data_IF_030884377571
#
_entry.id   IF_030884377571
#
_cell.length_a   1.000
_cell.length_b   1.000
_cell.length_c   1.000
_cell.angle_alpha   90.00
_cell.angle_beta   90.00
_cell.angle_gamma   90.00
#
_symmetry.space_group_name_H-M   'P 1'
#
loop_
_entity.id
_entity.type
_entity.pdbx_description
1 polymer ?
#
# COMPACT_ATOMS: atom_id res chain seq x y z
N UNK A 1 -71.97 -45.40 52.68
CA UNK A 1 -71.01 -46.26 51.70
C UNK A 1 -70.23 -45.13 51.36
N UNK A 2 -69.12 -45.51 50.60
CA UNK A 2 -67.91 -44.84 50.25
C UNK A 2 -67.78 -43.94 48.88
N UNK A 3 -66.74 -43.11 49.26
CA UNK A 3 -65.99 -42.06 48.25
C UNK A 3 -66.38 -42.20 46.92
N UNK A 4 -65.77 -40.52 46.16
CA UNK A 4 -64.78 -40.50 46.14
C UNK A 4 -64.58 -39.12 45.48
N UNK A 5 -63.74 -38.31 46.12
CA UNK A 5 -63.01 -36.75 45.90
C UNK A 5 -62.37 -36.81 44.41
N UNK A 6 -62.11 -36.33 43.51
CA UNK A 6 -61.82 -36.18 42.08
C UNK A 6 -60.87 -35.12 42.60
N UNK A 7 -59.54 -34.84 42.38
CA UNK A 7 -58.45 -34.50 42.46
C UNK A 7 -57.97 -34.30 41.14
N UNK A 8 -58.09 -32.98 40.15
CA UNK A 8 -57.11 -32.77 39.30
C UNK A 8 -56.17 -31.95 39.18
N UNK A 9 -54.81 -32.40 39.57
CA UNK A 9 -53.94 -31.96 39.43
C UNK A 9 -52.99 -31.56 38.34
N UNK A 10 -53.72 -29.87 37.66
CA UNK A 10 -52.60 -29.99 36.65
C UNK A 10 -51.57 -29.34 36.44
N UNK A 11 -50.85 -30.17 35.77
CA UNK A 11 -49.68 -30.12 35.19
C UNK A 11 -49.36 -29.24 34.60
N UNK A 12 -48.32 -27.58 35.14
CA UNK A 12 -47.93 -26.68 34.65
C UNK A 12 -46.69 -27.43 33.62
N UNK A 13 -46.89 -27.60 32.19
CA UNK A 13 -45.30 -27.75 31.61
C UNK A 13 -45.08 -26.44 31.56
N UNK A 14 -44.18 -26.24 32.12
CA UNK A 14 -43.20 -24.97 31.83
C UNK A 14 -42.08 -25.28 30.01
N UNK A 15 -42.43 -24.76 29.11
CA UNK A 15 -41.94 -24.80 27.66
C UNK A 15 -40.71 -24.01 28.62
N UNK A 16 -39.44 -24.76 28.86
CA UNK A 16 -37.72 -24.47 28.00
C UNK A 16 -37.82 -23.27 26.84
N UNK A 17 -37.46 -21.90 26.78
CA UNK A 17 -37.11 -21.22 26.04
C UNK A 17 -35.89 -22.17 25.36
N UNK A 18 -35.74 -23.01 24.24
CA UNK A 18 -34.97 -22.76 23.76
C UNK A 18 -33.94 -21.45 23.36
N UNK A 19 -32.55 -21.53 23.68
CA UNK A 19 -32.00 -20.13 23.41
C UNK A 19 -32.15 -19.96 22.00
N UNK A 20 -32.55 -19.05 21.42
CA UNK A 20 -33.01 -18.84 19.96
C UNK A 20 -31.49 -17.71 19.60
N UNK A 21 -30.63 -18.60 19.09
CA UNK A 21 -29.64 -17.96 18.77
C UNK A 21 -29.83 -16.83 17.35
N UNK A 22 -29.83 -15.73 18.06
CA UNK A 22 -30.09 -14.56 16.83
C UNK A 22 -29.55 -15.22 15.63
N UNK A 23 -30.40 -14.46 14.56
CA UNK A 23 -29.97 -14.61 13.07
C UNK A 23 -28.52 -13.75 12.98
N UNK A 24 -27.37 -14.53 12.38
CA UNK A 24 -26.23 -14.22 11.71
C UNK A 24 -26.28 -12.98 10.61
N UNK A 25 -27.00 -11.99 11.25
CA UNK A 25 -26.45 -10.56 10.42
C UNK A 25 -25.36 -10.61 9.97
N UNK A 26 -25.07 -10.40 8.23
CA UNK A 26 -23.97 -10.20 7.66
C UNK A 26 -23.31 -8.76 8.35
N UNK A 27 -22.36 -8.78 9.51
CA UNK A 27 -21.41 -7.39 9.30
C UNK A 27 -21.76 -6.77 8.18
N UNK A 28 -22.27 -5.80 8.00
CA UNK A 28 -22.17 -4.97 6.80
C UNK A 28 -20.45 -3.92 6.56
N UNK A 29 -19.48 -4.65 7.32
CA UNK A 29 -18.87 -4.52 7.73
C UNK A 29 -17.58 -4.73 6.61
N UNK A 30 -16.72 -5.25 5.68
CA UNK A 30 -16.00 -5.61 4.57
C UNK A 30 -15.13 -6.08 5.43
N UNK A 31 -14.86 -7.46 5.47
CA UNK A 31 -13.41 -7.83 6.23
C UNK A 31 -12.52 -7.17 6.08
N UNK A 32 -11.97 -7.05 7.30
CA UNK A 32 -10.71 -5.74 7.22
C UNK A 32 -9.55 -6.63 6.33
N UNK A 33 -9.06 -6.00 5.38
CA UNK A 33 -7.84 -5.66 5.04
C UNK A 33 -6.69 -6.14 5.57
N UNK A 34 -5.87 -7.23 5.37
CA UNK A 34 -4.81 -7.78 5.90
C UNK A 34 -3.86 -6.91 5.38
N UNK A 35 -2.75 -6.83 6.19
CA UNK A 35 -1.70 -6.10 5.81
C UNK A 35 -0.38 -6.76 5.45
N UNK A 36 0.54 -6.63 5.08
CA UNK A 36 1.72 -7.39 4.70
C UNK A 36 2.42 -7.43 3.43
N UNK A 37 3.31 -7.87 2.52
CA UNK A 37 3.59 -7.93 1.81
C UNK A 37 3.00 -7.26 0.57
N UNK A 38 3.38 -6.42 0.30
CA UNK A 38 2.93 -5.06 -1.43
C UNK A 38 2.29 -6.76 -2.32
N UNK A 39 1.31 -6.52 -2.32
CA UNK A 39 1.13 -7.47 -3.89
C UNK A 39 1.94 -7.03 -5.37
N UNK A 40 1.94 -8.31 -5.60
CA UNK A 40 3.34 -8.11 -6.80
C UNK A 40 2.30 -7.46 -8.18
N UNK A 41 1.18 -7.28 -8.23
CA UNK A 41 0.22 -6.84 -9.18
C UNK A 41 -0.18 -5.70 -8.98
N UNK A 42 0.16 -4.94 -7.72
CA UNK A 42 -0.64 -3.68 -7.43
C UNK A 42 0.33 -2.86 -8.60
N UNK A 43 1.61 -2.92 -9.31
CA UNK A 43 2.23 -2.43 -10.70
C UNK A 43 1.33 -1.77 -12.03
N UNK A 44 0.93 -3.35 -12.00
CA UNK A 44 0.04 -3.34 -13.18
C UNK A 44 -1.48 -3.51 -13.04
N UNK A 45 -1.90 -3.30 -11.80
CA UNK A 45 -3.32 -2.66 -11.17
C UNK A 45 -3.57 -1.13 -11.92
N UNK A 46 -2.43 -0.51 -11.36
CA UNK A 46 -2.20 0.90 -11.77
C UNK A 46 -2.17 1.70 -12.54
N UNK A 47 -3.01 2.26 -13.38
CA UNK A 47 -3.21 2.94 -14.75
C UNK A 47 -1.84 4.03 -15.29
N UNK A 48 -1.35 4.46 -14.32
CA UNK A 48 -0.29 5.48 -14.20
C UNK A 48 0.87 5.20 -15.58
N UNK A 49 0.73 6.89 -16.15
CA UNK A 49 1.99 6.80 -17.25
C UNK A 49 3.42 6.37 -16.54
N UNK A 50 4.35 5.54 -17.62
CA UNK A 50 5.75 6.09 -17.34
C UNK A 50 6.38 7.31 -16.50
N UNK A 51 6.72 6.64 -15.34
CA UNK A 51 7.60 8.58 -14.85
C UNK A 51 8.96 8.46 -15.58
N UNK A 52 9.50 7.89 -16.26
CA UNK A 52 11.06 7.65 -16.80
C UNK A 52 10.84 7.06 -18.05
N UNK A 53 11.33 7.79 -19.00
CA UNK A 53 10.90 6.97 -20.46
C UNK A 53 11.63 5.53 -20.89
N UNK A 54 11.50 5.04 -21.11
CA UNK A 54 11.12 3.63 -22.01
C UNK A 54 13.07 3.26 -22.33
N UNK A 55 13.80 4.26 -22.93
CA UNK A 55 15.01 4.66 -23.49
C UNK A 55 15.83 4.71 -22.21
N UNK A 56 15.59 5.70 -21.28
CA UNK A 56 16.50 5.54 -20.05
C UNK A 56 16.26 4.62 -19.35
N UNK A 57 15.26 4.50 -19.15
CA UNK A 57 15.58 2.84 -17.90
C UNK A 57 16.08 1.30 -18.58
N UNK A 58 15.85 1.54 -20.11
CA UNK A 58 16.37 0.45 -21.39
C UNK A 58 18.10 0.68 -20.66
N UNK A 59 18.60 2.15 -20.69
CA UNK A 59 20.14 2.32 -20.81
C UNK A 59 20.66 1.84 -19.29
N UNK A 60 20.11 2.14 -18.00
CA UNK A 60 20.33 1.44 -16.94
C UNK A 60 19.93 0.39 -16.20
N UNK A 61 19.31 -1.01 -16.87
CA UNK A 61 18.81 -1.84 -16.09
C UNK A 61 19.63 -2.50 -16.07
N UNK A 62 20.86 -2.49 -16.46
CA UNK A 62 22.40 -3.24 -16.64
C UNK A 62 23.45 -2.43 -15.63
N UNK A 63 23.05 -1.45 -14.84
CA UNK A 63 24.61 -0.67 -14.26
C UNK A 63 24.35 -0.66 -13.17
N UNK A 64 24.74 -1.50 -12.58
CA UNK A 64 25.72 -1.34 -10.94
C UNK A 64 25.02 -2.45 -10.51
N UNK A 65 25.19 -3.17 -9.00
CA UNK A 65 25.42 -4.08 -8.29
C UNK A 65 23.70 -4.39 -7.96
N UNK A 66 23.48 -3.25 -7.73
CA UNK A 66 21.71 -2.67 -7.30
C UNK A 66 20.88 -1.82 -7.27
N UNK A 67 19.93 -1.96 -6.80
CA UNK A 67 18.48 -1.07 -7.16
C UNK A 67 19.00 0.29 -7.15
N UNK A 68 19.81 0.65 -5.83
CA UNK A 68 20.12 1.80 -5.78
C UNK A 68 20.88 2.33 -6.99
N UNK A 69 22.05 1.86 -7.57
CA UNK A 69 22.80 2.25 -8.56
C UNK A 69 22.40 2.57 -9.94
N UNK A 70 21.36 1.64 -9.86
CA UNK A 70 20.19 1.67 -11.30
C UNK A 70 19.49 2.48 -11.36
N UNK A 71 19.30 3.24 -10.30
CA UNK A 71 18.11 4.55 -9.59
C UNK A 71 18.81 5.81 -10.14
N UNK A 72 20.27 5.32 -9.50
CA UNK A 72 21.44 6.65 -9.73
C UNK A 72 21.10 6.96 -10.98
N UNK A 73 21.62 5.74 -11.83
CA UNK A 73 22.34 5.94 -13.44
C UNK A 73 20.42 6.65 -13.96
N UNK A 74 19.31 6.26 -13.43
CA UNK A 74 18.27 7.02 -14.16
C UNK A 74 18.39 8.08 -13.80
N UNK A 75 18.59 9.00 -12.84
CA UNK A 75 18.36 10.22 -12.09
C UNK A 75 19.74 11.27 -13.17
N UNK A 76 20.62 10.58 -13.24
CA UNK A 76 21.94 11.06 -13.99
C UNK A 76 21.36 11.61 -15.47
N UNK A 77 20.71 10.11 -16.04
CA UNK A 77 20.75 9.83 -17.19
C UNK A 77 18.93 10.81 -17.56
N UNK A 78 17.84 11.13 -16.92
CA UNK A 78 16.86 12.08 -16.40
C UNK A 78 17.46 13.73 -16.55
N UNK A 79 19.03 13.81 -16.34
CA UNK A 79 19.01 15.28 -15.64
C UNK A 79 19.00 15.64 -14.12
N UNK A 80 18.26 14.81 -13.34
CA UNK A 80 17.78 15.26 -12.33
C UNK A 80 18.74 15.65 -11.06
N UNK A 81 20.03 15.57 -11.75
CA UNK A 81 21.46 15.47 -10.33
C UNK A 81 22.43 16.74 -10.71
N UNK A 82 22.41 17.09 -9.83
CA UNK A 82 23.38 18.38 -10.01
C UNK A 82 24.75 17.89 -9.10
N UNK A 83 25.99 17.09 -9.76
CA UNK A 83 26.75 16.85 -9.16
C UNK A 83 26.57 15.40 -8.75
N UNK A 84 27.19 14.82 -7.84
CA UNK A 84 26.54 13.77 -6.26
C UNK A 84 25.11 13.82 -6.91
N UNK A 85 24.61 15.10 -6.23
CA UNK A 85 23.00 14.93 -5.21
C UNK A 85 22.07 15.56 -6.26
N UNK A 86 21.13 15.06 -5.73
CA UNK A 86 19.41 14.93 -6.59
C UNK A 86 18.95 16.61 -6.63
N UNK A 87 19.03 17.17 -7.98
CA UNK A 87 18.03 18.24 -7.79
C UNK A 87 17.19 18.03 -7.88
N UNK A 88 16.56 18.50 -6.85
CA UNK A 88 15.01 18.40 -6.66
C UNK A 88 14.01 19.53 -7.07
N UNK A 89 14.30 20.76 -7.63
CA UNK A 89 13.80 21.36 -7.94
C UNK A 89 13.73 21.00 -9.44
N UNK A 90 15.07 20.24 -10.22
CA UNK A 90 14.64 19.42 -11.72
C UNK A 90 13.41 18.23 -11.81
N UNK A 91 13.83 17.36 -10.63
CA UNK A 91 12.28 16.20 -10.17
C UNK A 91 11.13 17.19 -10.15
N UNK A 92 10.85 18.12 -9.63
CA UNK A 92 9.42 18.91 -9.16
C UNK A 92 8.98 18.96 -10.77
N UNK A 93 10.24 20.17 -11.51
CA UNK A 93 9.79 20.37 -12.84
C UNK A 93 8.81 19.22 -13.62
N UNK A 94 9.80 18.25 -13.78
CA UNK A 94 9.24 16.72 -14.64
C UNK A 94 8.28 16.46 -13.76
N UNK A 95 7.67 16.58 -12.11
CA UNK A 95 6.39 16.58 -12.49
C UNK A 95 5.32 17.56 -12.74
N UNK A 96 5.57 18.75 -12.94
CA UNK A 96 4.57 19.84 -13.32
C UNK A 96 4.31 19.39 -14.48
N UNK A 97 5.67 18.64 -15.34
CA UNK A 97 5.49 18.88 -16.76
C UNK A 97 4.62 17.39 -17.17
N UNK A 98 4.83 16.30 -16.52
CA UNK A 98 3.97 14.94 -16.00
C UNK A 98 1.82 15.52 -15.93
N UNK A 99 1.74 16.34 -14.92
CA UNK A 99 0.59 16.58 -14.75
C UNK A 99 0.23 17.78 -15.81
N UNK A 100 1.06 18.42 -16.93
CA UNK A 100 0.17 18.98 -17.86
C UNK A 100 0.02 18.08 -18.96
N UNK A 101 0.86 16.62 -19.13
CA UNK A 101 0.69 15.55 -19.99
C UNK A 101 -0.64 14.56 -19.60
N UNK A 102 -0.85 14.86 -18.29
CA UNK A 102 -1.88 13.77 -16.97
C UNK A 102 -2.43 14.55 -16.65
N UNK A 103 -3.55 15.63 -16.92
CA UNK A 103 -3.98 16.28 -15.90
C UNK A 103 -4.97 15.48 -14.44
N UNK A 104 -5.29 14.03 -15.07
CA UNK A 104 -5.90 13.75 -13.91
C UNK A 104 -5.09 13.05 -12.38
N UNK A 105 -3.85 13.20 -13.30
CA UNK A 105 -2.51 12.10 -12.18
C UNK A 105 -2.29 14.06 -10.74
N UNK A 106 -2.60 14.82 -11.62
CA UNK A 106 -2.56 16.27 -10.52
C UNK A 106 -2.43 15.89 -8.98
N UNK A 107 -3.88 15.51 -8.42
CA UNK A 107 -3.66 15.16 -7.08
C UNK A 107 -2.64 14.32 -6.39
N UNK A 108 -2.24 13.31 -6.77
CA UNK A 108 -1.09 12.62 -6.85
C UNK A 108 0.44 12.95 -7.02
N UNK A 109 0.52 13.63 -7.96
CA UNK A 109 1.65 14.60 -7.67
C UNK A 109 1.38 15.61 -7.30
N UNK A 110 0.65 16.15 -6.84
CA UNK A 110 0.32 17.07 -5.78
C UNK A 110 1.05 16.98 -4.28
N UNK A 111 1.23 15.56 -4.14
CA UNK A 111 1.20 15.00 -2.99
C UNK A 111 2.59 14.61 -3.31
N UNK A 112 2.96 14.39 -4.31
CA UNK A 112 4.29 14.14 -4.20
C UNK A 112 5.39 14.81 -4.21
N UNK A 113 4.59 16.29 -4.62
CA UNK A 113 6.10 17.52 -4.27
C UNK A 113 5.54 17.77 -3.14
N UNK A 114 5.27 17.69 -2.27
CA UNK A 114 4.34 18.11 -0.66
C UNK A 114 5.68 17.27 -0.08
N UNK A 115 5.15 15.84 -0.28
CA UNK A 115 5.51 14.68 0.55
C UNK A 115 7.00 14.19 0.43
N UNK A 116 7.01 14.11 -0.97
CA UNK A 116 8.76 13.48 -1.13
C UNK A 116 9.85 14.43 -1.81
N UNK A 117 9.67 15.71 -2.02
CA UNK A 117 10.00 16.72 -3.19
C UNK A 117 10.25 17.99 -1.17
N UNK A 118 9.80 18.69 -1.27
CA UNK A 118 9.20 19.79 -0.44
C UNK A 118 10.19 20.01 0.85
N UNK A 119 10.94 18.94 1.03
CA UNK A 119 11.95 18.82 2.31
C UNK A 119 12.97 17.94 2.46
N UNK A 120 13.80 17.64 3.39
CA UNK A 120 14.50 16.30 4.24
C UNK A 120 13.93 15.13 3.35
N UNK A 121 13.73 14.22 2.88
CA UNK A 121 13.01 13.02 3.02
C UNK A 121 13.76 11.74 3.58
N UNK A 122 13.32 11.35 4.68
CA UNK A 122 13.93 10.07 5.57
C UNK A 122 14.58 8.88 4.35
N UNK A 123 14.80 8.19 5.00
CA UNK A 123 15.74 7.19 4.15
C UNK A 123 13.90 6.15 3.81
N UNK A 124 13.86 5.09 2.97
CA UNK A 124 12.18 5.00 2.71
C UNK A 124 12.60 3.47 2.62
N UNK A 125 13.54 2.72 2.17
CA UNK A 125 13.92 1.56 2.62
C UNK A 125 15.61 0.44 2.74
N UNK A 126 15.60 -0.36 1.93
CA UNK A 126 16.97 -0.65 2.64
C UNK A 126 18.06 -0.21 2.43
N UNK A 127 18.34 0.58 1.37
CA UNK A 127 19.61 0.98 0.37
C UNK A 127 19.81 2.61 1.28
N UNK A 128 20.28 2.31 2.52
CA UNK A 128 21.16 3.67 2.86
C UNK A 128 21.76 4.10 2.41
N UNK A 129 21.53 5.58 2.34
CA UNK A 129 21.93 6.80 1.85
C UNK A 129 22.00 6.84 -0.11
N UNK A 130 20.49 6.66 -0.02
CA UNK A 130 20.54 6.19 -1.00
C UNK A 130 19.57 7.28 -1.74
N UNK A 131 19.22 8.86 -1.59
CA UNK A 131 18.49 9.75 -2.07
C UNK A 131 17.55 9.54 -3.15
N UNK A 132 17.91 8.78 -4.41
CA UNK A 132 17.31 8.55 -5.17
C UNK A 132 16.04 7.18 -5.22
N UNK A 133 16.89 6.38 -4.72
CA UNK A 133 15.90 5.15 -4.26
C UNK A 133 14.67 5.90 -3.33
N UNK A 134 15.33 6.49 -2.60
CA UNK A 134 14.24 6.93 -1.32
C UNK A 134 12.80 7.76 -2.13
N UNK A 135 13.45 8.47 -3.11
CA UNK A 135 12.58 9.62 -3.54
C UNK A 135 11.52 8.88 -4.91
N UNK A 136 12.34 7.75 -5.88
CA UNK A 136 11.36 6.75 -6.44
C UNK A 136 10.38 5.82 -5.34
N UNK A 137 10.59 5.63 -4.42
CA UNK A 137 9.82 4.50 -3.23
C UNK A 137 8.71 5.32 -2.81
N UNK A 138 9.29 7.08 -2.52
CA UNK A 138 8.17 7.49 -1.61
C UNK A 138 7.44 8.28 -2.83
N UNK A 139 7.56 8.38 -4.09
CA UNK A 139 6.82 8.35 -5.59
C UNK A 139 5.75 7.60 -5.89
N UNK A 140 6.24 6.71 -5.49
CA UNK A 140 5.54 5.06 -5.67
C UNK A 140 4.08 5.40 -4.80
N UNK A 141 4.72 5.23 -3.42
CA UNK A 141 3.87 4.93 -2.19
C UNK A 141 2.58 6.10 -1.98
N UNK A 142 3.20 7.73 -2.96
CA UNK A 142 2.16 8.40 -3.02
C UNK A 142 1.07 8.49 -3.89
N UNK A 143 1.58 7.56 -5.27
CA UNK A 143 1.04 7.66 -6.60
C UNK A 143 0.11 6.40 -6.11
N UNK A 144 -0.10 5.09 -5.52
CA UNK A 144 -0.51 4.34 -4.57
C UNK A 144 -1.37 4.92 -3.92
N UNK A 145 -1.52 5.79 -3.09
CA UNK A 145 -2.26 6.29 -2.19
C UNK A 145 -2.93 7.62 -2.69
N UNK A 146 -2.75 8.06 -3.41
CA UNK A 146 -3.52 8.71 -3.94
C UNK A 146 -4.07 8.86 -5.11
N UNK A 147 -3.77 8.14 -6.04
CA UNK A 147 -4.84 7.31 -7.34
C UNK A 147 -6.76 7.49 -7.29
N UNK A 148 -6.86 8.27 -7.83
CA UNK A 148 -8.53 8.36 -8.26
C UNK A 148 -8.76 6.86 -8.46
N UNK A 149 -10.22 6.26 -8.16
CA UNK A 149 -10.90 5.19 -8.46
C UNK A 149 -10.80 4.76 -10.05
N UNK A 150 -10.71 5.84 -10.99
CA UNK A 150 -10.56 5.67 -12.53
C UNK A 150 -8.99 5.43 -13.05
N UNK A 151 -8.05 5.83 -12.07
CA UNK A 151 -6.61 5.44 -12.17
C UNK A 151 -6.25 4.24 -11.91
N UNK A 152 -6.81 3.08 -11.21
CA UNK A 152 -6.90 1.46 -10.95
C UNK A 152 -7.83 0.98 -11.81
N UNK A 153 -7.18 -0.38 -12.64
CA UNK A 153 -7.89 -1.54 -13.26
C UNK A 153 -9.14 -1.98 -12.29
N UNK A 154 -10.09 -1.88 -12.72
CA UNK A 154 -11.14 -2.76 -12.02
C UNK A 154 -11.18 -4.35 -12.42
N UNK A 155 -10.52 -4.95 -12.51
CA UNK A 155 -10.57 -6.08 -12.77
C UNK A 155 -10.39 -6.69 -11.53
N UNK A 156 -11.11 -8.12 -11.73
CA UNK A 156 -11.10 -8.97 -9.94
C UNK A 156 -9.59 -8.94 -9.76
N UNK A 157 -8.55 -9.23 -10.14
CA UNK A 157 -7.38 -9.56 -10.12
C UNK A 157 -6.61 -8.21 -9.74
N UNK A 158 -7.45 -7.03 -9.66
CA UNK A 158 -7.07 -6.08 -9.16
C UNK A 158 -7.82 -5.77 -7.53
N UNK A 159 -8.68 -6.03 -7.34
CA UNK A 159 -9.81 -5.96 -6.04
C UNK A 159 -8.44 -5.19 -4.73
N UNK A 160 -7.85 -6.96 -5.00
CA UNK A 160 -7.12 -6.52 -3.42
C UNK A 160 -5.96 -6.05 -3.67
N UNK A 161 -5.34 -5.43 -4.80
CA UNK A 161 -4.42 -4.50 -5.10
C UNK A 161 -5.07 -3.17 -4.47
N UNK A 162 -6.11 -2.38 -4.99
CA UNK A 162 -6.99 -1.41 -4.83
C UNK A 162 -7.07 -1.49 -2.86
N UNK A 163 -7.68 -2.25 -2.17
CA UNK A 163 -7.97 -2.32 -1.30
C UNK A 163 -7.07 -2.15 -0.69
N UNK A 164 -5.56 -3.17 -0.77
CA UNK A 164 -4.28 -2.73 0.04
C UNK A 164 -3.86 -1.37 -0.13
N UNK A 165 -3.48 -0.91 -0.95
CA UNK A 165 -3.06 0.15 -1.50
C UNK A 165 -4.09 1.53 -0.28
N UNK A 166 -5.30 1.34 -0.30
CA UNK A 166 -6.12 2.41 0.37
C UNK A 166 -5.54 1.59 1.90
N UNK A 167 -5.80 1.08 1.96
CA UNK A 167 -5.72 0.24 3.75
C UNK A 167 -4.25 0.06 4.76
N UNK A 168 -3.00 -0.31 3.92
CA UNK A 168 -1.88 -1.16 4.18
C UNK A 168 -0.96 -0.31 3.54
N UNK A 169 0.60 0.36 4.15
CA UNK A 169 1.72 0.99 4.42
C UNK A 169 2.12 0.40 2.80
N UNK A 170 2.49 0.78 1.94
CA UNK A 170 3.44 0.36 0.90
C UNK A 170 5.13 -0.18 1.14
N UNK A 171 5.27 -1.21 1.25
CA UNK A 171 6.92 -1.22 1.83
C UNK A 171 7.59 -2.68 0.97
N UNK A 172 8.74 -1.96 0.86
CA UNK A 172 9.76 -2.94 0.04
C UNK A 172 9.74 -4.16 0.50
N UNK A 173 9.77 -5.29 0.04
CA UNK A 173 9.92 -6.59 0.57
C UNK A 173 11.39 -6.82 1.59
N UNK A 174 12.11 -6.26 1.18
CA UNK A 174 13.23 -6.45 1.90
C UNK A 174 13.27 -5.78 3.43
N UNK A 175 12.35 -5.18 3.39
CA UNK A 175 12.45 -4.36 4.88
C UNK A 175 11.94 -4.94 5.80
N UNK A 176 11.45 -5.69 5.80
CA UNK A 176 10.94 -7.29 6.74
C UNK A 176 12.07 -8.23 7.10
N UNK A 177 13.41 -8.09 6.35
CA UNK A 177 14.42 -8.91 6.91
C UNK A 177 14.91 -8.68 8.26
N UNK A 178 15.44 -9.33 8.94
CA UNK A 178 15.79 -9.18 10.39
C UNK A 178 17.19 -8.90 9.82
N UNK A 179 17.96 -8.06 8.56
CA UNK A 179 19.07 -7.96 8.85
C UNK A 179 18.96 -5.52 8.98
N UNK A 180 17.79 -5.29 9.04
CA UNK A 180 17.62 -3.99 8.16
C UNK A 180 17.68 -3.22 9.62
N UNK A 181 18.12 -2.24 9.75
CA UNK A 181 18.71 -1.29 10.97
C UNK A 181 17.68 -0.30 11.20
N UNK A 182 17.30 -0.19 12.44
CA UNK A 182 16.33 0.81 12.81
C UNK A 182 16.56 2.37 12.04
N UNK A 183 15.79 2.98 12.07
CA UNK A 183 15.86 3.92 11.27
C UNK A 183 15.24 3.73 9.45
N UNK A 184 15.34 2.84 8.91
CA UNK A 184 15.12 2.28 7.61
C UNK A 184 13.63 1.56 7.82
N UNK A 185 12.93 1.63 6.78
CA UNK A 185 11.87 1.37 6.56
C UNK A 185 10.88 1.58 7.50
N UNK A 186 11.08 2.32 8.60
CA UNK A 186 10.19 2.82 9.83
C UNK A 186 8.94 2.30 9.40
N UNK A 187 7.63 3.23 8.72
CA UNK A 187 6.90 3.05 8.34
C UNK A 187 5.90 1.48 8.10
N UNK A 188 7.18 0.63 7.77
CA UNK A 188 6.85 -0.68 7.68
C UNK A 188 7.11 -1.25 8.79
N UNK A 189 7.61 -0.78 9.45
CA UNK A 189 7.71 -1.84 11.14
C UNK A 189 6.96 -1.58 12.21
N UNK A 190 5.54 -0.45 12.13
CA UNK A 190 4.96 -0.10 12.64
C UNK A 190 3.55 -1.34 12.59
N UNK A 191 3.25 -1.78 11.55
CA UNK A 191 2.12 -3.26 11.56
C UNK A 191 2.54 -3.72 12.00
N UNK A 192 1.86 -4.79 12.78
CA UNK A 192 1.57 -5.83 13.30
C UNK A 192 2.13 -6.92 11.92
N UNK A 193 3.27 -7.81 12.13
CA UNK A 193 3.97 -8.88 11.50
C UNK A 193 3.05 -10.29 11.14
N UNK A 194 2.17 -10.07 10.27
CA UNK A 194 1.51 -11.50 10.28
C UNK A 194 2.93 -12.47 10.52
N UNK A 195 2.56 -13.91 11.32
CA UNK A 195 3.95 -14.64 10.56
C UNK A 195 3.89 -15.40 9.55
N UNK A 196 5.13 -14.89 9.01
CA UNK A 196 4.89 -16.03 7.56
C UNK A 196 5.14 -16.90 8.03
N UNK A 197 4.66 -17.49 7.99
CA UNK A 197 4.41 -19.41 8.08
C UNK A 197 5.50 -20.12 6.63
N UNK A 198 6.38 -20.90 6.89
CA UNK A 198 7.13 -21.37 6.28
C UNK A 198 6.57 -21.95 4.97
#
# INVERSE_FOLDING_TARGET
MFKFVLLFAGIALCQADLPVTPPKTPSATPPPVKCGLTPTEIHKCLGNPKLVTRDITAQCNSKGPNECERLKCIFSKSGWMSGDAIDKAKVTAHFEQFVKDHPDWAPAVNQVKASCLAGSLPTQGVYLNCPAYDIIHCVLTVFFKNAQPSQWSTTAECTYARQFAAACPICPEDCFAAAIPYGSCNACRLLPQIPQTP
#
